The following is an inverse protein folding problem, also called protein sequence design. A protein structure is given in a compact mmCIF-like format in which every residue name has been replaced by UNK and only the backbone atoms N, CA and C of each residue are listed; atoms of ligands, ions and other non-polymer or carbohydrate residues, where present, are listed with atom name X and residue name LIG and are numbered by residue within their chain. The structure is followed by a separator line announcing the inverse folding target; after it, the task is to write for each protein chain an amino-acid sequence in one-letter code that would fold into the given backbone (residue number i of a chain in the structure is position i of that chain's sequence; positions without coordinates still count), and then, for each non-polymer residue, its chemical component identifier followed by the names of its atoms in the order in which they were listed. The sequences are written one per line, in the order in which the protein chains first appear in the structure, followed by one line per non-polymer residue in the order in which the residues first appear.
data_IF_549639191758
#
_entry.id   IF_549639191758
#
_cell.length_a   1.000
_cell.length_b   1.000
_cell.length_c   1.000
_cell.angle_alpha   90.00
_cell.angle_beta   90.00
_cell.angle_gamma   90.00
#
_symmetry.space_group_name_H-M   'P 1'
#
loop_
_entity.id
_entity.type
_entity.pdbx_description
1 polymer ?
#
# COMPACT_ATOMS: atom_id res chain seq x y z
N UNK A 1 26.05 -18.13 -37.05
CA UNK A 1 24.82 -19.45 -37.60
C UNK A 1 23.92 -19.44 -36.34
N UNK A 2 24.85 -18.97 -35.26
CA UNK A 2 24.43 -19.14 -33.70
C UNK A 2 23.52 -17.68 -33.55
N UNK A 3 23.94 -16.77 -34.21
CA UNK A 3 23.25 -15.52 -34.16
C UNK A 3 21.55 -15.34 -34.32
N UNK A 4 21.63 -15.91 -35.65
CA UNK A 4 19.71 -16.07 -36.36
C UNK A 4 18.98 -16.45 -35.58
N UNK A 5 19.25 -17.86 -34.81
CA UNK A 5 18.39 -18.42 -33.97
C UNK A 5 18.49 -17.67 -32.68
N UNK A 6 19.29 -17.48 -31.85
CA UNK A 6 18.71 -16.80 -31.15
C UNK A 6 18.15 -15.53 -30.96
N UNK A 7 18.19 -14.55 -32.03
CA UNK A 7 17.34 -13.74 -32.64
C UNK A 7 15.74 -14.28 -32.84
N UNK A 8 15.84 -15.06 -33.59
CA UNK A 8 14.69 -15.38 -34.05
C UNK A 8 13.97 -15.98 -32.56
N UNK A 9 14.49 -16.66 -31.62
CA UNK A 9 14.29 -17.13 -30.57
C UNK A 9 13.23 -15.49 -29.81
N UNK A 10 14.42 -15.07 -29.75
CA UNK A 10 13.92 -13.42 -29.30
C UNK A 10 12.66 -12.77 -29.70
N UNK A 11 12.34 -13.07 -30.86
CA UNK A 11 11.52 -12.37 -31.37
C UNK A 11 10.30 -13.18 -31.58
N UNK A 12 10.22 -14.13 -31.49
CA UNK A 12 9.32 -14.87 -31.08
C UNK A 12 8.87 -15.13 -29.19
N UNK A 13 9.42 -15.47 -28.90
CA UNK A 13 9.15 -15.46 -27.33
C UNK A 13 9.31 -14.19 -26.59
N UNK A 14 9.76 -12.21 -27.43
CA UNK A 14 9.60 -11.10 -26.69
C UNK A 14 8.10 -10.82 -26.40
N UNK A 15 6.78 -10.92 -27.35
CA UNK A 15 5.85 -11.16 -27.37
C UNK A 15 5.13 -11.62 -26.74
N UNK A 16 5.40 -13.33 -26.42
CA UNK A 16 4.59 -14.04 -25.36
C UNK A 16 4.77 -13.49 -24.20
N UNK A 17 5.89 -12.97 -23.52
CA UNK A 17 6.35 -12.69 -22.44
C UNK A 17 5.50 -11.25 -22.32
N UNK A 18 5.64 -10.21 -23.36
CA UNK A 18 5.38 -9.09 -23.17
C UNK A 18 4.20 -8.38 -22.92
N UNK A 19 2.86 -9.61 -23.54
CA UNK A 19 1.51 -9.29 -23.45
C UNK A 19 0.84 -9.87 -22.67
N UNK A 20 1.24 -10.70 -21.67
CA UNK A 20 0.96 -11.31 -20.83
C UNK A 20 0.99 -10.61 -19.18
N UNK A 21 2.39 -10.25 -19.59
CA UNK A 21 2.62 -8.90 -18.31
C UNK A 21 2.17 -8.07 -18.32
N UNK A 22 2.09 -7.41 -19.33
CA UNK A 22 0.99 -6.03 -19.90
C UNK A 22 -0.22 -6.19 -19.12
N UNK A 23 -0.82 -7.05 -19.77
CA UNK A 23 -2.27 -7.21 -19.77
C UNK A 23 -2.73 -7.72 -18.31
N UNK A 24 -2.02 -8.74 -17.63
CA UNK A 24 -2.27 -9.14 -15.78
C UNK A 24 -1.77 -7.65 -15.07
N UNK A 25 -0.12 -7.65 -15.25
CA UNK A 25 0.76 -6.38 -14.35
C UNK A 25 -0.24 -5.43 -14.28
N UNK A 26 -0.30 -4.21 -14.91
CA UNK A 26 -0.71 -3.83 -15.51
C UNK A 26 -2.29 -3.16 -14.40
N UNK A 27 -2.60 -4.20 -15.04
CA UNK A 27 -4.27 -4.15 -14.09
C UNK A 27 -4.46 -4.67 -12.38
N UNK A 28 -3.23 -5.33 -12.64
CA UNK A 28 -3.08 -6.18 -11.03
C UNK A 28 -2.42 -4.91 -10.14
N UNK A 29 -1.57 -4.01 -10.71
CA UNK A 29 -0.82 -2.85 -9.75
C UNK A 29 -1.88 -2.00 -9.49
N UNK A 30 -3.05 -1.33 -10.74
CA UNK A 30 -3.86 -0.07 -10.20
C UNK A 30 -4.69 -0.85 -9.59
N UNK A 31 -5.16 -1.81 -9.57
CA UNK A 31 -6.13 -2.49 -8.72
C UNK A 31 -5.79 -2.30 -7.38
N UNK A 32 -4.46 -3.04 -7.03
CA UNK A 32 -3.81 -3.37 -5.97
C UNK A 32 -3.35 -2.04 -5.07
N UNK A 33 -2.82 -1.27 -5.28
CA UNK A 33 -2.30 0.34 -5.17
C UNK A 33 -3.45 0.60 -5.18
N UNK A 34 -4.33 0.93 -5.64
CA UNK A 34 -5.66 2.09 -5.41
C UNK A 34 -6.25 1.69 -3.89
N UNK A 35 -6.04 -0.01 -3.96
CA UNK A 35 -6.82 -0.41 -2.49
C UNK A 35 -6.17 -0.07 -1.47
N UNK A 36 -4.46 0.04 -1.91
CA UNK A 36 -3.71 -0.16 -0.82
C UNK A 36 -3.60 1.22 -0.02
N UNK A 37 -3.60 2.67 -1.30
CA UNK A 37 -3.60 3.73 -0.87
C UNK A 37 -5.21 3.81 0.42
N UNK A 38 -6.26 3.36 -0.30
CA UNK A 38 -7.71 3.28 0.62
C UNK A 38 -7.08 3.20 2.12
N UNK A 39 -6.59 1.61 2.15
CA UNK A 39 -6.74 0.93 3.48
C UNK A 39 -4.82 1.95 4.15
N UNK A 40 -3.67 1.97 3.96
CA UNK A 40 -3.16 3.16 3.91
C UNK A 40 -3.71 4.43 4.75
N UNK A 41 -4.34 5.13 3.93
CA UNK A 41 -4.67 6.26 4.76
C UNK A 41 -5.69 6.46 6.14
N UNK A 42 -6.74 5.16 6.13
CA UNK A 42 -7.49 4.96 7.13
C UNK A 42 -6.70 4.33 8.14
N UNK A 43 -5.70 2.96 8.41
CA UNK A 43 -5.15 3.11 8.77
C UNK A 43 -4.16 3.89 9.71
N UNK A 44 -3.47 5.07 8.80
CA UNK A 44 -2.28 6.06 9.35
C UNK A 44 -3.28 7.33 10.39
N UNK A 45 -4.36 7.36 9.70
CA UNK A 45 -5.25 8.07 10.42
C UNK A 45 -6.07 7.76 11.84
N UNK A 46 -6.38 6.42 11.55
CA UNK A 46 -6.82 5.68 12.94
C UNK A 46 -5.64 6.03 14.26
N UNK A 47 -4.46 5.97 13.55
CA UNK A 47 -2.97 5.84 14.18
C UNK A 47 -2.53 7.13 15.14
N UNK A 48 -3.08 8.39 14.29
CA UNK A 48 -2.65 9.71 14.44
C UNK A 48 -3.96 10.04 15.42
N UNK A 49 -5.05 9.77 15.12
CA UNK A 49 -6.02 10.37 15.98
C UNK A 49 -6.16 9.68 17.20
N UNK A 50 -5.23 8.56 17.74
CA UNK A 50 -4.72 7.76 18.99
C UNK A 50 -6.28 7.22 19.44
N UNK A 51 -7.38 6.94 18.73
CA UNK A 51 -8.41 5.86 19.06
C UNK A 51 -7.80 4.90 19.69
N UNK A 52 -8.13 4.66 20.91
CA UNK A 52 -7.64 3.19 21.96
C UNK A 52 -8.56 2.34 21.11
N UNK A 53 -7.80 1.08 21.19
CA UNK A 53 -8.27 -0.47 20.62
C UNK A 53 -8.30 -0.13 18.64
N UNK A 54 -8.37 0.91 18.26
CA UNK A 54 -8.41 0.73 16.60
C UNK A 54 -6.75 1.24 16.53
N UNK A 55 -6.30 2.16 17.51
CA UNK A 55 -4.71 1.94 16.57
C UNK A 55 -4.11 1.17 17.37
N UNK A 56 -4.61 0.06 17.96
CA UNK A 56 -3.64 -1.25 18.26
C UNK A 56 -3.75 -2.21 17.32
N UNK A 57 -5.45 -2.23 16.53
CA UNK A 57 -5.52 -2.84 15.65
C UNK A 57 -4.63 -3.08 14.68
N UNK A 58 -4.91 -1.67 13.97
CA UNK A 58 -3.96 -1.20 13.04
C UNK A 58 -2.33 -1.19 12.86
N UNK A 59 -2.19 -0.82 14.59
CA UNK A 59 -0.27 -1.41 14.58
C UNK A 59 -0.17 -3.07 14.33
N UNK A 60 -1.08 -3.77 14.86
CA UNK A 60 -1.14 -5.11 14.94
C UNK A 60 -1.27 -5.89 13.38
N UNK A 61 -1.59 -4.97 12.35
CA UNK A 61 -1.99 -5.55 10.73
C UNK A 61 -0.46 -5.14 10.58
N UNK A 62 -0.05 -3.49 10.53
CA UNK A 62 1.13 -3.24 10.02
C UNK A 62 2.11 -4.45 10.54
N UNK A 63 2.25 -4.75 11.84
CA UNK A 63 3.08 -5.49 12.17
C UNK A 63 3.65 -6.86 11.34
N UNK A 64 2.49 -7.07 11.47
CA UNK A 64 2.38 -8.67 10.85
C UNK A 64 2.51 -8.41 9.33
N UNK A 65 2.40 -7.45 8.24
CA UNK A 65 2.29 -7.43 7.06
C UNK A 65 3.73 -6.64 6.72
N UNK A 66 4.32 -6.07 7.87
CA UNK A 66 5.75 -5.61 7.76
C UNK A 66 6.67 -6.44 8.14
N UNK A 67 6.36 -7.08 9.21
CA UNK A 67 7.51 -8.89 9.29
C UNK A 67 7.25 -9.99 9.06
N UNK A 68 5.93 -9.71 7.68
CA UNK A 68 6.67 -11.50 7.06
C UNK A 68 6.79 -10.82 5.41
N UNK A 69 7.43 -11.78 4.86
CA UNK A 69 7.72 -11.73 3.34
C UNK A 69 6.42 -12.11 2.56
N UNK A 70 6.67 -10.63 1.74
CA UNK A 70 5.44 -10.78 0.66
C UNK A 70 5.20 -12.53 0.27
N UNK A 71 6.22 -13.41 -0.14
CA UNK A 71 5.56 -14.40 -0.99
C UNK A 71 5.03 -15.64 -0.21
N UNK A 72 5.41 -15.37 1.37
CA UNK A 72 4.83 -15.91 2.37
C UNK A 72 3.38 -16.18 2.22
N UNK A 73 3.08 -14.51 2.44
CA UNK A 73 1.84 -14.12 2.81
C UNK A 73 0.89 -14.42 1.33
N UNK A 74 1.43 -14.34 -0.07
CA UNK A 74 0.86 -14.90 -0.71
C UNK A 74 0.57 -16.52 -1.12
N UNK A 75 1.45 -17.52 -0.76
CA UNK A 75 1.30 -18.65 -0.17
C UNK A 75 0.21 -18.92 1.02
N UNK A 76 0.37 -18.25 1.74
CA UNK A 76 -1.21 -18.29 2.88
C UNK A 76 -2.52 -18.15 2.26
N UNK A 77 -2.57 -17.40 1.74
CA UNK A 77 -3.51 -16.93 1.08
C UNK A 77 -4.18 -17.80 0.36
N UNK A 78 -3.19 -17.84 -1.07
CA UNK A 78 -3.58 -19.18 -2.04
C UNK A 78 -3.92 -20.36 -1.36
N UNK A 79 -2.87 -20.78 -0.93
CA UNK A 79 -2.82 -22.21 -0.54
C UNK A 79 -3.58 -22.48 0.71
N UNK A 80 -3.44 -21.99 1.86
CA UNK A 80 -4.10 -22.03 3.06
C UNK A 80 -5.89 -21.67 3.02
N UNK A 81 -6.13 -20.63 2.39
CA UNK A 81 -7.64 -20.72 2.19
C UNK A 81 -8.09 -21.52 1.21
N UNK A 82 -7.65 -22.21 0.56
CA UNK A 82 -8.16 -23.24 -0.51
C UNK A 82 -8.06 -24.89 0.59
N UNK A 83 -6.82 -24.81 1.60
CA UNK A 83 -7.31 -25.45 2.99
C UNK A 83 -8.69 -25.84 3.15
N UNK A 84 -9.43 -24.47 3.60
CA UNK A 84 -10.74 -24.14 4.42
C UNK A 84 -11.76 -23.93 3.27
N UNK A 85 -11.47 -24.36 2.06
CA UNK A 85 -12.74 -24.80 1.23
C UNK A 85 -13.30 -23.21 0.71
N UNK A 86 -12.15 -22.39 0.54
CA UNK A 86 -12.35 -21.60 -0.01
C UNK A 86 -10.90 -21.24 -1.20
N UNK A 87 -11.61 -21.62 -2.63
CA UNK A 87 -10.90 -21.40 -3.45
C UNK A 87 -10.50 -20.05 -4.37
N UNK A 88 -9.62 -19.28 -4.41
CA UNK A 88 -9.35 -17.79 -5.04
C UNK A 88 -8.75 -18.22 -6.52
N UNK A 89 -9.34 -17.79 -7.07
CA UNK A 89 -8.23 -17.63 -9.00
C UNK A 89 -7.24 -16.99 -8.37
N UNK A 90 -5.71 -16.92 -8.66
CA UNK A 90 -4.63 -16.11 -8.59
C UNK A 90 -4.81 -14.46 -8.61
N UNK A 91 -5.92 -14.30 -10.04
CA UNK A 91 -5.26 -12.81 -9.97
C UNK A 91 -6.02 -12.14 -8.52
N UNK A 92 -7.08 -12.27 -8.18
CA UNK A 92 -7.79 -11.94 -6.62
C UNK A 92 -7.28 -12.17 -5.59
N UNK A 93 -6.40 -13.68 -5.49
CA UNK A 93 -5.60 -13.87 -4.35
C UNK A 93 -4.07 -12.54 -4.71
N UNK A 94 -3.69 -12.71 -5.66
CA UNK A 94 -2.65 -11.64 -5.51
C UNK A 94 -3.15 -10.00 -5.19
N UNK A 95 -4.60 -9.59 -5.64
CA UNK A 95 -4.92 -8.76 -5.30
C UNK A 95 -5.35 -7.94 -3.73
N UNK A 96 -5.69 -8.91 -3.27
CA UNK A 96 -6.09 -9.22 -1.75
C UNK A 96 -4.23 -8.80 -1.31
N UNK A 97 -3.48 -9.67 -1.36
CA UNK A 97 -2.17 -9.85 -0.60
C UNK A 97 -1.40 -8.60 -0.99
N UNK A 98 -1.18 -8.08 -2.30
CA UNK A 98 -0.30 -6.87 -2.42
C UNK A 98 -1.37 -5.76 -2.27
N UNK A 99 -2.28 -5.35 -1.50
CA UNK A 99 -3.45 -4.39 -1.13
C UNK A 99 -3.22 -4.30 0.20
N UNK A 100 -2.89 -5.82 0.81
CA UNK A 100 -2.14 -5.50 2.68
C UNK A 100 -1.40 -5.16 2.33
N UNK A 101 -0.01 -5.69 1.45
CA UNK A 101 1.18 -5.84 1.95
C UNK A 101 1.60 -4.02 1.45
N UNK A 102 0.97 -3.49 0.80
CA UNK A 102 2.04 -2.11 0.53
C UNK A 102 0.41 -1.26 1.58
N UNK A 103 -0.76 -1.91 1.31
CA UNK A 103 -1.36 -0.81 2.45
C UNK A 103 -0.35 -0.47 4.21
N UNK A 104 0.46 -1.63 4.23
CA UNK A 104 0.94 -1.56 5.77
C UNK A 104 1.98 -0.26 5.08
N UNK A 105 2.94 -0.81 4.64
CA UNK A 105 4.13 0.20 4.28
C UNK A 105 3.84 1.37 4.13
N UNK A 106 2.59 2.02 3.30
CA UNK A 106 2.27 3.22 2.91
C UNK A 106 1.63 3.85 4.38
N UNK A 107 0.58 2.96 5.16
CA UNK A 107 0.57 3.51 5.99
C UNK A 107 1.33 4.03 7.25
N UNK A 108 2.42 3.33 7.39
CA UNK A 108 3.19 3.84 8.29
C UNK A 108 3.97 5.06 7.73
N UNK A 109 4.17 5.10 6.02
CA UNK A 109 4.94 6.40 5.48
C UNK A 109 3.99 7.47 5.88
N UNK A 110 3.09 7.48 5.84
CA UNK A 110 1.87 8.12 5.96
C UNK A 110 1.61 8.55 7.51
N UNK A 111 1.80 7.86 7.96
CA UNK A 111 1.50 7.98 9.82
C UNK A 111 3.34 8.80 9.71
N UNK A 112 4.26 8.42 9.57
CA UNK A 112 5.47 9.27 9.96
C UNK A 112 5.61 11.02 9.31
N UNK A 113 4.65 10.83 8.16
CA UNK A 113 4.85 12.03 7.49
C UNK A 113 3.58 12.87 8.05
N UNK A 114 2.46 12.75 8.62
CA UNK A 114 1.73 13.18 9.76
C UNK A 114 2.23 13.74 11.08
N UNK A 115 3.13 13.25 11.60
CA UNK A 115 3.60 13.05 12.76
C UNK A 115 4.72 14.11 12.73
N UNK A 116 5.16 14.43 11.63
CA UNK A 116 6.80 15.29 11.34
C UNK A 116 5.73 16.60 11.10
N UNK A 117 4.87 16.73 11.29
CA UNK A 117 4.17 18.37 11.09
C UNK A 117 3.93 18.88 12.77
N UNK A 118 4.75 19.66 12.77
CA UNK A 118 4.35 20.36 14.28
C UNK A 118 3.23 20.30 14.99
N UNK A 119 3.10 20.13 16.16
CA UNK A 119 1.70 19.85 16.78
C UNK A 119 1.35 21.36 17.15
N UNK A 120 1.97 22.83 17.29
CA UNK A 120 1.39 24.02 17.04
C UNK A 120 0.91 24.18 16.02
N UNK A 121 0.79 23.46 15.21
CA UNK A 121 0.11 23.59 13.36
C UNK A 121 -1.51 23.17 13.76
N UNK A 122 -1.82 22.62 14.50
CA UNK A 122 -2.92 21.61 14.78
C UNK A 122 -3.43 22.25 15.96
N UNK A 123 -2.36 22.81 17.16
CA UNK A 123 -2.96 24.05 17.91
C UNK A 123 -3.79 24.94 17.40
N UNK A 124 -2.77 25.69 17.11
CA UNK A 124 -3.57 27.15 16.03
C UNK A 124 -4.89 26.99 14.96
N UNK A 125 -4.73 25.82 14.39
CA UNK A 125 -6.01 25.56 13.90
C UNK A 125 -7.04 25.37 14.53
N UNK A 126 -6.85 24.63 15.88
CA UNK A 126 -8.11 24.69 16.74
C UNK A 126 -8.29 26.41 17.40
N UNK A 127 -6.96 26.55 17.42
CA UNK A 127 -7.38 28.34 18.51
C UNK A 127 -8.01 29.35 17.05
N UNK A 128 -7.77 29.08 15.97
CA UNK A 128 -8.75 29.91 14.61
C UNK A 128 -10.23 29.25 14.47
N UNK A 129 -10.64 28.07 15.47
CA UNK A 129 -12.19 27.80 15.38
C UNK A 129 -12.20 26.82 14.37
N UNK A 130 -11.47 26.24 14.04
CA UNK A 130 -11.44 25.05 12.75
C UNK A 130 -11.62 23.93 14.13
N UNK A 131 -12.62 22.69 13.49
CA UNK A 131 -13.01 21.66 13.62
C UNK A 131 -11.42 20.58 13.94
N UNK A 132 -11.36 19.65 14.37
CA UNK A 132 -10.72 19.03 14.46
C UNK A 132 -9.98 18.30 13.01
N UNK A 133 -11.23 17.85 12.79
CA UNK A 133 -10.87 17.07 10.77
C UNK A 133 -10.76 18.55 10.04
N UNK A 134 -11.05 19.59 10.23
CA UNK A 134 -11.02 20.82 9.22
C UNK A 134 -9.62 20.77 9.57
N UNK A 135 -8.87 21.16 10.62
CA UNK A 135 -7.40 21.57 10.99
C UNK A 135 -6.52 20.01 10.10
N UNK A 136 -7.13 19.21 9.93
CA UNK A 136 -6.15 18.21 9.51
C UNK A 136 -6.38 18.46 7.96
N UNK A 137 -7.54 17.82 7.53
CA UNK A 137 -7.85 18.37 6.27
C UNK A 137 -7.11 19.61 5.67
N UNK A 138 -6.96 20.80 6.35
CA UNK A 138 -6.84 21.86 5.42
C UNK A 138 -5.15 22.41 5.81
N UNK A 139 -4.87 21.87 7.08
CA UNK A 139 -3.27 22.38 7.60
C UNK A 139 -2.59 21.22 7.80
N UNK A 140 -2.74 20.13 8.37
CA UNK A 140 -1.92 19.28 8.31
C UNK A 140 -1.88 18.56 7.28
N UNK A 141 -2.64 17.72 6.53
CA UNK A 141 -2.45 16.84 5.58
C UNK A 141 -1.67 17.42 4.23
N UNK A 142 -1.95 18.81 3.82
CA UNK A 142 -0.91 19.44 2.45
C UNK A 142 0.80 19.52 2.80
N UNK A 143 0.56 19.74 4.66
CA UNK A 143 1.58 19.75 5.17
C UNK A 143 2.62 18.33 4.92
N UNK A 144 2.11 17.29 5.23
CA UNK A 144 2.05 15.97 5.36
C UNK A 144 2.65 15.17 3.83
N UNK A 145 1.77 15.73 3.04
CA UNK A 145 2.08 15.47 1.80
C UNK A 145 3.13 15.89 1.42
N UNK A 146 3.85 17.11 1.39
CA UNK A 146 5.25 17.60 0.59
C UNK A 146 6.08 16.78 1.69
N UNK A 147 6.10 16.17 2.61
CA UNK A 147 6.89 15.70 3.79
C UNK A 147 7.36 14.07 2.94
N UNK A 148 5.65 13.50 3.08
CA UNK A 148 5.97 12.77 2.16
C UNK A 148 6.52 12.20 0.67
N UNK A 149 6.27 13.35 0.10
CA UNK A 149 6.95 12.88 -1.21
C UNK A 149 8.63 13.17 -1.23
N UNK A 150 9.06 14.54 -0.44
CA UNK A 150 10.22 14.72 -0.33
C UNK A 150 11.24 13.33 0.46
N UNK A 151 9.98 12.20 1.35
CA UNK A 151 11.12 11.25 1.97
C UNK A 151 11.08 10.37 1.20
N UNK A 152 10.38 10.11 -0.09
CA UNK A 152 10.20 9.11 -1.32
C UNK A 152 11.41 9.44 -2.27
N UNK A 153 12.20 10.18 -2.28
CA UNK A 153 13.31 10.66 -2.94
C UNK A 153 14.67 9.98 -2.65
N UNK A 154 14.93 9.31 -0.90
CA UNK A 154 16.10 8.63 -0.18
C UNK A 154 16.07 7.25 -0.44
#
# INVERSE_FOLDING_TARGET
MFSSRLWQLFLDSFPKILLPGLTATIPLTIISFSLALVIAVVAALVQFANIQGLKQIARFYIWIFRGTPLLVQLFVVFFGLSRVGIVLDPFPAAVIVFSLNEGAYCAETIRAALESVPKGQLEAGLCAGLSYLQTIFRIVLPQAMRTCLLYTSD
#
